data_IF_908778875443
#
_entry.id   IF_908778875443
#
_cell.length_a   1.000
_cell.length_b   1.000
_cell.length_c   1.000
_cell.angle_alpha   90.00
_cell.angle_beta   90.00
_cell.angle_gamma   90.00
#
_symmetry.space_group_name_H-M   'P 1'
#
loop_
_entity.id
_entity.type
_entity.pdbx_description
1 polymer ?
#
# COMPACT_ATOMS: atom_id res chain seq x y z
N UNK A 1 -2.21 15.23 1.06
CA UNK A 1 -3.50 14.78 0.38
C UNK A 1 -4.38 16.12 0.85
N UNK A 2 -5.26 16.10 -0.26
CA UNK A 2 -5.93 17.91 -0.11
C UNK A 2 -7.14 17.09 0.77
N UNK A 3 -7.51 18.43 1.32
CA UNK A 3 -8.86 18.54 2.30
C UNK A 3 -10.05 17.85 1.97
N UNK A 4 -10.60 17.24 2.46
CA UNK A 4 -12.12 17.20 2.37
C UNK A 4 -12.54 18.20 1.66
N UNK A 5 -13.98 17.90 0.91
CA UNK A 5 -14.78 18.54 0.47
C UNK A 5 -15.44 19.25 1.44
N UNK A 6 -16.04 20.42 1.50
CA UNK A 6 -16.78 21.48 2.47
C UNK A 6 -17.72 21.63 1.48
N UNK A 7 -19.04 22.26 1.92
CA UNK A 7 -20.33 22.67 1.09
C UNK A 7 -19.99 23.53 0.66
N UNK A 8 -19.20 24.76 0.63
CA UNK A 8 -18.55 25.62 -0.16
C UNK A 8 -18.33 24.77 -1.27
N UNK A 9 -17.71 24.19 -1.36
CA UNK A 9 -16.64 23.61 -2.90
C UNK A 9 -17.95 23.21 -4.04
N UNK A 10 -18.90 22.74 -3.40
CA UNK A 10 -19.95 22.58 -3.86
C UNK A 10 -20.70 23.47 -4.75
N UNK A 11 -20.84 25.01 -4.06
CA UNK A 11 -21.14 26.14 -4.74
C UNK A 11 -20.18 26.88 -5.72
N UNK A 12 -19.01 26.69 -5.56
CA UNK A 12 -17.58 26.73 -6.53
C UNK A 12 -17.55 26.14 -7.54
N UNK A 13 -18.51 24.88 -7.54
CA UNK A 13 -18.22 23.50 -8.75
C UNK A 13 -19.82 23.69 -9.28
N UNK A 14 -20.50 24.51 -8.67
CA UNK A 14 -22.03 25.02 -9.63
C UNK A 14 -22.06 25.83 -10.27
N UNK A 15 -20.93 26.94 -9.84
CA UNK A 15 -20.73 28.36 -10.03
C UNK A 15 -19.04 28.93 -10.58
N UNK A 16 -18.34 28.28 -11.33
CA UNK A 16 -17.56 28.49 -11.54
C UNK A 16 -16.98 30.34 -11.91
N UNK A 17 -15.84 30.45 -10.98
CA UNK A 17 -15.68 31.76 -11.05
C UNK A 17 -16.67 32.99 -11.05
N UNK A 18 -17.66 32.55 -9.99
CA UNK A 18 -18.64 33.55 -9.45
C UNK A 18 -19.18 33.60 -8.01
N UNK A 19 -19.39 34.57 -7.23
CA UNK A 19 -19.04 34.49 -6.35
C UNK A 19 -20.83 35.56 -5.94
N UNK A 20 -21.41 34.73 -6.26
CA UNK A 20 -22.98 34.94 -6.16
C UNK A 20 -23.69 34.86 -4.42
N UNK A 21 -22.97 34.05 -3.89
CA UNK A 21 -23.25 34.20 -2.41
C UNK A 21 -22.21 34.78 -1.60
N UNK A 22 -23.25 35.35 0.13
CA UNK A 22 -22.51 35.32 0.62
C UNK A 22 -22.96 34.60 2.09
N UNK A 23 -22.00 34.40 3.37
CA UNK A 23 -22.43 33.82 4.76
C UNK A 23 -22.27 34.68 6.11
N UNK A 24 -22.82 36.42 6.05
CA UNK A 24 -22.90 37.11 6.93
C UNK A 24 -22.28 36.74 8.62
N UNK A 25 -23.11 35.38 8.54
CA UNK A 25 -22.83 34.89 10.29
C UNK A 25 -21.55 34.18 10.35
N UNK A 26 -20.94 34.09 9.32
CA UNK A 26 -19.90 33.24 9.22
C UNK A 26 -20.51 31.26 9.68
N UNK A 27 -21.40 30.83 9.73
CA UNK A 27 -21.57 29.96 9.58
C UNK A 27 -22.24 29.20 8.15
N UNK A 28 -22.01 28.26 7.70
CA UNK A 28 -21.52 27.81 6.21
C UNK A 28 -22.88 26.98 5.94
N UNK A 29 -24.12 27.29 6.34
CA UNK A 29 -25.66 26.67 5.79
C UNK A 29 -26.09 26.92 5.00
N UNK A 30 -26.88 26.61 4.74
CA UNK A 30 -28.04 26.85 3.37
C UNK A 30 -28.75 27.74 3.66
N UNK A 31 -29.52 27.79 5.03
CA UNK A 31 -30.42 29.21 5.39
C UNK A 31 -29.75 29.86 6.09
N UNK A 32 -28.22 30.37 5.94
CA UNK A 32 -27.47 31.71 6.39
C UNK A 32 -26.89 31.98 5.10
N UNK A 33 -27.28 31.48 3.42
CA UNK A 33 -26.76 31.69 2.48
C UNK A 33 -27.66 33.04 1.89
N UNK A 34 -26.81 33.89 1.77
CA UNK A 34 -27.40 35.47 0.73
C UNK A 34 -27.08 35.19 0.01
N UNK A 35 -28.14 35.13 -1.22
CA UNK A 35 -27.76 35.20 -2.55
C UNK A 35 -27.52 36.52 -3.32
N UNK A 36 -27.22 36.96 -3.80
CA UNK A 36 -26.59 37.86 -4.60
C UNK A 36 -26.75 38.38 -5.65
N UNK A 37 -27.62 37.41 -6.69
CA UNK A 37 -26.95 37.45 -8.21
C UNK A 37 -28.29 37.64 -8.80
N UNK A 38 -28.95 38.28 -9.00
CA UNK A 38 -30.62 38.80 -9.86
C UNK A 38 -30.66 37.13 -11.43
N UNK A 39 -29.49 37.74 -11.74
CA UNK A 39 -29.52 36.58 -13.30
C UNK A 39 -29.50 35.42 -13.16
N UNK A 40 -28.77 34.95 -12.04
CA UNK A 40 -28.73 33.59 -11.76
C UNK A 40 -29.55 33.09 -10.65
N UNK A 41 -30.52 32.19 -10.35
CA UNK A 41 -31.14 31.56 -10.17
C UNK A 41 -30.61 30.98 -8.41
N UNK A 42 -31.16 31.10 -7.31
CA UNK A 42 -30.56 30.88 -6.67
C UNK A 42 -31.04 29.36 -6.22
N UNK A 43 -29.81 28.17 -5.95
CA UNK A 43 -29.97 26.64 -6.14
C UNK A 43 -30.65 25.83 -4.63
N UNK A 44 -31.33 24.81 -4.99
CA UNK A 44 -32.30 24.38 -3.80
C UNK A 44 -31.25 23.75 -2.81
N UNK A 45 -31.32 23.91 -1.70
CA UNK A 45 -31.22 22.82 -0.90
C UNK A 45 -30.48 21.98 -1.21
N UNK A 46 -30.90 21.01 -1.73
CA UNK A 46 -30.94 19.36 -2.63
C UNK A 46 -30.24 19.55 -3.66
N UNK A 47 -30.08 20.80 -4.67
CA UNK A 47 -29.24 20.45 -5.50
C UNK A 47 -27.87 20.76 -5.00
N UNK A 48 -27.56 21.63 -4.34
CA UNK A 48 -26.51 21.96 -3.32
C UNK A 48 -25.79 20.34 -2.71
N UNK A 49 -26.68 19.97 -1.66
CA UNK A 49 -26.68 18.07 -1.38
C UNK A 49 -25.84 17.59 -2.10
N UNK A 50 -26.68 17.35 -3.72
CA UNK A 50 -26.51 16.14 -4.34
C UNK A 50 -25.14 16.58 -4.69
N UNK A 51 -24.54 17.68 -5.35
CA UNK A 51 -23.01 18.15 -5.86
C UNK A 51 -21.97 17.85 -4.57
N UNK A 52 -22.69 18.54 -3.34
CA UNK A 52 -21.91 17.90 -1.98
C UNK A 52 -21.47 16.07 -2.04
N UNK A 53 -22.52 15.39 -2.26
CA UNK A 53 -22.34 14.13 -2.03
C UNK A 53 -21.45 13.54 -3.17
N UNK A 54 -21.30 13.83 -4.52
CA UNK A 54 -20.68 13.96 -5.83
C UNK A 54 -19.31 14.04 -5.32
N UNK A 55 -18.84 15.39 -4.93
CA UNK A 55 -17.49 15.84 -4.56
C UNK A 55 -17.05 14.71 -2.88
N UNK A 56 -17.70 14.65 -2.28
CA UNK A 56 -17.46 13.32 -0.79
C UNK A 56 -16.82 11.90 -1.84
N UNK A 57 -17.64 11.44 -2.71
CA UNK A 57 -17.46 10.24 -3.60
C UNK A 57 -16.44 10.39 -3.90
N UNK A 58 -16.15 11.34 -5.04
CA UNK A 58 -14.97 11.95 -5.93
C UNK A 58 -13.68 12.11 -5.00
N UNK A 59 -13.69 12.89 -4.26
CA UNK A 59 -12.21 12.58 -3.13
C UNK A 59 -11.52 11.93 -2.81
N UNK A 60 -12.21 10.94 -2.73
CA UNK A 60 -10.89 9.60 -2.22
C UNK A 60 -9.89 9.34 -3.15
N UNK A 61 -10.82 8.80 -4.68
CA UNK A 61 -9.72 8.90 -5.74
C UNK A 61 -9.13 9.75 -6.38
N UNK A 62 -9.50 11.17 -6.37
CA UNK A 62 -8.21 12.30 -6.87
C UNK A 62 -7.77 11.57 -5.51
N UNK A 63 -7.03 11.97 -4.63
CA UNK A 63 -6.53 11.46 -3.44
C UNK A 63 -5.43 10.60 -3.84
N UNK A 64 -6.50 9.30 -4.03
CA UNK A 64 -5.25 8.14 -4.79
C UNK A 64 -4.40 8.37 -6.25
N UNK A 65 -4.77 9.10 -6.93
CA UNK A 65 -4.32 9.26 -8.50
C UNK A 65 -3.22 10.57 -8.07
N UNK A 66 -3.42 11.57 -7.13
CA UNK A 66 -2.55 12.39 -6.93
C UNK A 66 -1.14 11.72 -6.33
N UNK A 67 -1.85 10.71 -5.26
CA UNK A 67 -0.52 10.12 -4.44
C UNK A 67 0.33 9.28 -5.32
N UNK A 68 -0.61 8.49 -6.69
CA UNK A 68 -0.15 7.28 -6.61
C UNK A 68 1.12 8.43 -8.27
N UNK A 69 0.62 9.69 -9.08
CA UNK A 69 1.65 10.38 -9.61
C UNK A 69 2.70 10.52 -8.88
N UNK A 70 2.67 10.96 -7.48
CA UNK A 70 3.74 11.61 -6.30
C UNK A 70 4.91 10.42 -6.33
N UNK A 71 3.86 8.72 -6.20
CA UNK A 71 5.31 7.96 -5.87
C UNK A 71 5.58 7.57 -7.55
N UNK A 72 4.93 7.81 -8.77
CA UNK A 72 5.22 7.52 -10.14
C UNK A 72 6.53 8.60 -9.88
N UNK A 73 6.43 10.08 -9.66
CA UNK A 73 7.83 11.05 -10.16
C UNK A 73 9.18 10.67 -8.98
N UNK A 74 8.93 10.50 -7.96
CA UNK A 74 9.82 9.75 -6.98
C UNK A 74 10.49 8.91 -7.97
N UNK A 75 10.35 8.17 -8.68
CA UNK A 75 10.82 7.24 -9.03
C UNK A 75 11.44 6.68 -10.76
N UNK A 76 11.07 8.37 -11.12
CA UNK A 76 11.58 8.54 -12.75
C UNK A 76 13.10 8.53 -12.66
N UNK A 77 13.77 9.03 -11.85
CA UNK A 77 15.35 9.05 -11.67
C UNK A 77 15.50 7.65 -12.23
N UNK A 78 15.27 6.45 -11.64
CA UNK A 78 15.66 4.92 -12.02
C UNK A 78 15.75 4.68 -13.25
N UNK A 79 15.08 5.19 -14.48
CA UNK A 79 14.77 5.41 -15.92
C UNK A 79 15.52 6.34 -16.65
N UNK A 80 16.31 7.17 -15.89
CA UNK A 80 17.03 8.41 -16.67
C UNK A 80 17.81 8.04 -17.96
N UNK A 81 18.07 6.89 -17.20
CA UNK A 81 19.04 6.46 -18.46
C UNK A 81 20.96 6.46 -17.50
N UNK A 82 21.18 7.31 -16.42
CA UNK A 82 21.78 7.55 -15.70
C UNK A 82 22.24 6.40 -14.85
N UNK A 83 21.80 5.97 -14.31
CA UNK A 83 21.44 4.94 -13.79
C UNK A 83 21.15 3.10 -13.77
N UNK A 84 22.60 2.67 -13.78
CA UNK A 84 22.84 1.11 -13.98
C UNK A 84 21.93 0.01 -13.14
N UNK A 85 20.52 -0.41 -13.30
CA UNK A 85 20.42 -1.25 -12.93
C UNK A 85 20.44 -2.51 -13.40
N UNK A 86 20.38 -3.78 -12.68
CA UNK A 86 20.49 -5.05 -12.84
C UNK A 86 19.14 -5.32 -13.61
N UNK A 87 18.94 -6.05 -14.42
CA UNK A 87 18.04 -6.23 -15.47
C UNK A 87 17.08 -7.06 -14.55
N UNK A 88 17.62 -7.92 -13.28
CA UNK A 88 16.16 -8.51 -12.23
C UNK A 88 15.58 -7.06 -11.53
N UNK A 89 16.94 -5.99 -11.13
CA UNK A 89 16.25 -4.88 -10.25
C UNK A 89 15.58 -4.09 -11.48
N UNK A 90 15.82 -3.85 -12.89
CA UNK A 90 14.74 -3.19 -13.57
C UNK A 90 13.43 -3.69 -13.60
N UNK A 91 13.37 -5.15 -13.79
CA UNK A 91 12.05 -5.78 -13.78
C UNK A 91 11.35 -5.33 -12.53
N UNK A 92 11.77 -5.93 -11.20
CA UNK A 92 11.13 -5.10 -10.49
C UNK A 92 10.52 -3.85 -10.12
N UNK A 93 11.04 -3.00 -10.55
CA UNK A 93 11.25 -1.25 -11.16
C UNK A 93 9.66 -1.18 -11.96
N UNK A 94 10.09 -1.79 -12.90
CA UNK A 94 9.03 -1.57 -13.69
C UNK A 94 7.51 -2.50 -13.55
N UNK A 95 8.03 -3.27 -12.50
CA UNK A 95 6.79 -4.39 -12.63
C UNK A 95 5.88 -3.23 -11.50
N UNK A 96 6.60 -2.49 -10.23
CA UNK A 96 5.86 -1.19 -9.18
C UNK A 96 5.47 -0.40 -9.74
N UNK A 97 6.28 0.15 -11.29
CA UNK A 97 5.17 1.34 -11.70
C UNK A 97 4.38 1.01 -12.27
N UNK A 98 3.91 -0.24 -12.87
CA UNK A 98 2.74 -0.85 -13.67
C UNK A 98 1.74 -0.83 -12.67
N UNK A 99 1.87 -1.93 -11.37
CA UNK A 99 1.15 -1.81 -10.26
C UNK A 99 0.50 -0.63 -9.81
N UNK A 100 1.47 0.35 -9.57
CA UNK A 100 0.62 2.17 -9.18
C UNK A 100 -0.12 2.55 -10.04
N UNK A 101 0.06 2.26 -11.58
CA UNK A 101 -0.49 2.92 -12.92
C UNK A 101 -2.47 2.47 -12.85
N UNK A 102 -2.17 1.02 -12.39
CA UNK A 102 -3.37 -0.03 -12.08
C UNK A 102 -4.36 0.16 -10.90
N UNK A 103 -3.20 0.83 -9.95
CA UNK A 103 -4.16 0.78 -8.71
C UNK A 103 -5.37 1.56 -8.36
N UNK A 104 -5.45 2.89 -9.11
CA UNK A 104 -7.17 3.09 -9.28
C UNK A 104 -7.57 2.54 -10.02
N UNK A 105 -7.90 1.27 -11.02
CA UNK A 105 -8.74 0.64 -11.46
C UNK A 105 -8.72 -0.73 -10.70
N UNK A 106 -7.93 -1.31 -9.86
CA UNK A 106 -8.22 -2.45 -9.29
C UNK A 106 -8.48 -1.77 -7.59
N UNK A 107 -8.52 -0.77 -7.42
CA UNK A 107 -8.72 -0.59 -5.80
C UNK A 107 -10.53 -0.66 -5.74
N UNK A 108 -10.53 -1.09 -4.80
CA UNK A 108 -12.12 -1.61 -4.47
C UNK A 108 -12.65 -0.26 -3.40
N UNK A 109 -11.81 0.00 -2.21
CA UNK A 109 -11.79 0.66 -1.04
C UNK A 109 -10.76 2.03 -1.60
N UNK A 110 -11.38 3.03 -1.69
CA UNK A 110 -10.17 4.35 -2.31
C UNK A 110 -9.75 5.47 -1.57
N UNK A 111 -10.81 4.79 0.31
CA UNK A 111 -10.06 5.62 1.70
C UNK A 111 -8.89 4.67 1.84
N UNK A 112 -9.36 3.73 1.83
CA UNK A 112 -7.53 2.76 2.13
C UNK A 112 -7.25 1.86 1.28
N UNK A 113 -6.62 2.36 0.09
CA UNK A 113 -6.03 2.07 -1.00
C UNK A 113 -4.73 0.83 -0.15
N UNK A 114 -4.34 -0.28 -0.91
CA UNK A 114 -3.30 -1.07 -0.55
C UNK A 114 -2.10 -1.12 -1.41
N UNK A 115 -1.35 0.34 -1.28
CA UNK A 115 0.22 0.50 -2.03
C UNK A 115 1.16 -0.60 -2.19
N UNK A 116 1.77 -0.84 -3.27
CA UNK A 116 2.71 -1.67 -3.58
C UNK A 116 3.93 -1.20 -2.93
N UNK A 117 4.65 -2.20 -2.63
CA UNK A 117 5.93 -1.82 -1.55
C UNK A 117 6.78 -1.26 -3.20
N UNK A 118 7.36 -0.83 -2.44
CA UNK A 118 8.30 0.58 -3.19
C UNK A 118 9.82 -0.31 -3.27
N UNK A 119 10.47 -1.39 -4.90
CA UNK A 119 11.29 -2.45 -4.53
C UNK A 119 13.04 -1.09 -4.16
N UNK A 120 13.76 -1.61 -3.26
CA UNK A 120 15.13 -1.04 -2.54
C UNK A 120 15.85 -1.42 -3.53
N UNK A 121 16.67 -0.17 -3.98
CA UNK A 121 18.17 -0.04 -4.60
C UNK A 121 19.10 -0.67 -4.07
N UNK A 122 19.61 -2.19 -4.00
CA UNK A 122 20.76 -2.78 -3.35
C UNK A 122 22.05 -2.34 -3.75
N UNK A 123 22.78 -1.47 -3.70
CA UNK A 123 24.07 -1.32 -3.72
C UNK A 123 25.00 -2.61 -3.78
N UNK A 124 25.75 -2.91 -4.67
CA UNK A 124 26.60 -4.14 -4.64
C UNK A 124 26.96 -4.62 -3.44
N UNK A 125 27.32 -3.62 -2.39
CA UNK A 125 27.70 -4.13 -0.74
C UNK A 125 26.56 -4.79 -0.37
N UNK A 126 24.88 -4.05 -0.43
CA UNK A 126 24.33 -4.60 0.19
C UNK A 126 23.24 -5.90 -0.17
N UNK A 127 23.57 -6.00 -1.23
CA UNK A 127 23.51 -7.66 -1.98
C UNK A 127 24.24 -8.77 -1.29
N UNK A 128 25.80 -8.21 -1.32
CA UNK A 128 26.45 -9.40 -0.35
C UNK A 128 26.61 -9.82 0.70
N UNK A 129 25.96 -8.13 1.76
CA UNK A 129 25.54 -8.63 3.46
C UNK A 129 24.41 -9.49 3.54
N UNK A 130 23.02 -9.41 2.29
CA UNK A 130 21.79 -9.83 2.25
C UNK A 130 22.49 -11.50 2.30
N UNK A 131 22.95 -12.06 0.77
CA UNK A 131 23.63 -13.41 0.62
C UNK A 131 24.00 -13.84 1.45
N UNK A 132 25.03 -12.93 2.12
CA UNK A 132 25.86 -13.40 3.51
C UNK A 132 24.55 -13.83 5.14
N UNK A 133 23.97 -12.66 4.96
CA UNK A 133 23.22 -12.93 6.23
C UNK A 133 22.37 -14.55 5.63
N UNK A 134 21.54 -14.67 4.56
CA UNK A 134 20.86 -15.74 3.89
C UNK A 134 22.17 -16.97 4.32
N UNK A 135 22.95 -16.87 3.77
CA UNK A 135 24.06 -17.94 3.92
C UNK A 135 23.82 -18.60 5.00
N UNK A 136 24.21 -17.50 6.20
CA UNK A 136 24.14 -17.74 7.30
C UNK A 136 23.29 -18.42 8.60
N UNK A 137 22.21 -17.78 8.03
CA UNK A 137 20.68 -18.04 8.48
C UNK A 137 20.44 -20.04 7.55
N UNK A 138 20.63 -20.18 6.43
CA UNK A 138 21.10 -21.78 5.98
C UNK A 138 21.72 -22.75 7.13
N UNK A 139 22.90 -22.21 7.44
CA UNK A 139 23.78 -22.94 7.50
C UNK A 139 23.89 -22.80 9.10
N UNK A 140 22.83 -22.26 10.20
CA UNK A 140 22.54 -22.68 11.52
C UNK A 140 21.59 -23.57 11.43
N UNK A 141 20.11 -23.42 10.15
CA UNK A 141 19.34 -24.52 10.20
C UNK A 141 19.53 -25.83 9.56
N UNK A 142 21.09 -25.93 8.93
CA UNK A 142 21.43 -27.24 8.41
C UNK A 142 22.35 -27.99 10.19
N UNK A 143 22.73 -26.63 10.79
CA UNK A 143 23.59 -27.06 11.93
C UNK A 143 22.16 -27.57 13.10
N UNK A 144 20.99 -26.94 13.08
CA UNK A 144 20.23 -27.74 14.06
C UNK A 144 19.39 -28.87 13.47
N UNK A 145 19.24 -29.12 11.94
CA UNK A 145 18.97 -30.57 11.44
C UNK A 145 20.03 -31.37 11.71
N UNK A 146 21.35 -31.04 11.60
CA UNK A 146 22.09 -31.98 12.03
C UNK A 146 22.11 -32.39 13.34
N UNK A 147 22.18 -31.72 14.39
CA UNK A 147 21.64 -31.48 15.82
C UNK A 147 20.66 -32.69 16.23
N UNK A 148 19.33 -32.68 15.12
CA UNK A 148 18.00 -33.51 15.74
C UNK A 148 18.30 -34.61 15.12
N UNK A 149 19.43 -34.69 13.78
CA UNK A 149 19.50 -36.16 13.28
C UNK A 149 20.35 -37.08 14.11
N UNK A 150 21.33 -36.71 15.00
CA UNK A 150 21.70 -37.25 15.79
C UNK A 150 21.13 -37.99 16.99
N UNK A 151 19.99 -36.95 17.61
CA UNK A 151 19.79 -37.10 18.58
C UNK A 151 18.35 -38.12 17.90
N UNK A 152 17.91 -38.11 16.86
CA UNK A 152 16.92 -39.26 16.02
C UNK A 152 17.94 -40.85 16.29
N UNK A 153 18.94 -40.76 15.87
CA UNK A 153 19.87 -41.99 15.92
C UNK A 153 19.88 -42.70 17.31
N UNK A 154 20.81 -41.31 18.15
CA UNK A 154 20.69 -42.16 19.22
C UNK A 154 19.60 -42.80 20.03
N UNK A 155 18.25 -42.55 19.64
CA UNK A 155 17.10 -42.67 20.11
C UNK A 155 16.52 -44.05 19.22
N UNK A 156 16.99 -44.25 18.41
CA UNK A 156 16.72 -45.40 17.44
C UNK A 156 17.37 -46.46 17.98
N UNK A 157 19.13 -46.25 17.93
CA UNK A 157 19.82 -46.94 18.36
C UNK A 157 19.11 -47.56 20.15
N UNK A 158 18.87 -46.84 20.85
CA UNK A 158 18.34 -46.94 22.33
C UNK A 158 17.41 -48.01 22.37
N UNK A 159 16.15 -47.71 21.57
CA UNK A 159 15.35 -48.72 21.46
C UNK A 159 15.80 -50.08 20.73
N UNK A 160 16.64 -50.43 19.77
CA UNK A 160 16.81 -51.36 19.30
C UNK A 160 17.55 -52.42 20.65
N UNK A 161 18.63 -51.53 21.28
CA UNK A 161 18.99 -52.16 22.22
C UNK A 161 17.80 -52.64 23.24
N UNK A 162 16.89 -51.66 23.41
CA UNK A 162 16.09 -52.30 24.25
C UNK A 162 14.93 -53.70 24.06
N UNK A 163 14.81 -53.66 22.69
CA UNK A 163 14.23 -55.09 21.72
C UNK A 163 15.13 -56.39 21.92
N UNK A 164 16.61 -56.26 22.02
CA UNK A 164 17.61 -57.04 21.86
C UNK A 164 17.38 -57.76 23.33
N UNK A 165 17.37 -56.57 23.98
CA UNK A 165 17.35 -57.21 25.63
C UNK A 165 15.67 -57.90 25.88
N UNK A 166 14.80 -57.56 25.66
CA UNK A 166 13.36 -58.15 25.53
C UNK A 166 12.89 -59.57 25.09
N UNK A 167 14.13 -59.79 23.97
CA UNK A 167 14.02 -60.70 22.94
C UNK A 167 14.63 -61.85 24.09
N UNK A 168 15.82 -61.66 24.56
CA UNK A 168 17.06 -62.61 24.95
C UNK A 168 15.96 -62.84 26.52
N UNK A 169 14.90 -62.06 27.26
CA UNK A 169 14.15 -62.53 28.64
C UNK A 169 13.50 -63.35 28.03
N UNK A 170 12.75 -63.73 27.16
CA UNK A 170 11.55 -64.40 26.12
C UNK A 170 12.16 -65.68 26.35
N UNK A 171 13.54 -65.98 25.71
CA UNK A 171 13.88 -67.17 25.42
C UNK A 171 14.67 -68.29 26.42
N UNK A 172 14.18 -67.27 27.81
CA UNK A 172 14.46 -67.92 29.36
C UNK A 172 13.05 -68.77 29.82
#
# INVERSE_FOLDING_TARGET
MDRPPEYMDALFKMFPGKWCWSFPSGVIEYENMVWRDEDIPKPTKESIAKVYEELLREHPWKNIRQERNTRLAEVDWVFSGDYKLSPEEHALWVTYRKTLRELPSTTEDPANPTWPEKPSVTSGETKIVNATAEFMRMMNENTKLSSKITALERRSTDQELKLIRLSKLLEK
#
